data_IF_421515887775
#
_entry.id   IF_421515887775
#
_cell.length_a   1.000
_cell.length_b   1.000
_cell.length_c   1.000
_cell.angle_alpha   90.00
_cell.angle_beta   90.00
_cell.angle_gamma   90.00
#
_symmetry.space_group_name_H-M   'P 1'
#
loop_
_entity.id
_entity.type
_entity.pdbx_description
1 polymer ?
#
# COMPACT_ATOMS: atom_id res chain seq x y z
N UNK A 1 35.24 21.72 -31.17
CA UNK A 1 35.09 20.37 -30.33
C UNK A 1 33.50 20.03 -29.98
N UNK A 2 33.19 18.59 -30.24
CA UNK A 2 31.66 18.13 -29.53
C UNK A 2 32.27 18.20 -27.71
N UNK A 3 31.37 18.21 -27.20
CA UNK A 3 31.64 17.91 -25.57
C UNK A 3 30.05 18.21 -25.15
N UNK A 4 28.96 17.65 -25.84
CA UNK A 4 27.61 17.57 -25.02
C UNK A 4 27.73 16.26 -24.07
N UNK A 5 27.39 16.39 -23.03
CA UNK A 5 27.69 15.24 -21.51
C UNK A 5 26.66 14.66 -22.24
N UNK A 6 26.19 13.54 -22.11
CA UNK A 6 24.93 12.42 -22.46
C UNK A 6 24.03 12.51 -21.22
N UNK A 7 23.55 13.13 -21.05
CA UNK A 7 22.26 12.99 -19.97
C UNK A 7 22.30 11.78 -19.55
N UNK A 8 22.55 11.31 -18.64
CA UNK A 8 22.42 9.31 -17.73
C UNK A 8 21.25 9.56 -17.80
N UNK A 9 20.81 9.14 -18.64
CA UNK A 9 18.90 8.23 -18.71
C UNK A 9 19.22 7.45 -17.50
N UNK A 10 18.70 7.58 -16.46
CA UNK A 10 18.96 6.38 -15.06
C UNK A 10 17.61 5.70 -15.82
N UNK A 11 18.90 4.44 -15.70
CA UNK A 11 18.22 3.27 -15.77
C UNK A 11 16.93 2.48 -14.81
N UNK A 12 16.93 3.55 -14.30
CA UNK A 12 15.74 3.46 -12.74
C UNK A 12 14.46 3.69 -13.79
N UNK A 13 14.35 4.57 -14.80
CA UNK A 13 12.96 4.85 -15.83
C UNK A 13 12.34 3.62 -16.51
N UNK A 14 13.26 2.70 -16.68
CA UNK A 14 12.59 1.34 -17.91
C UNK A 14 11.96 0.47 -16.69
N UNK A 15 12.40 0.41 -15.14
CA UNK A 15 11.62 -0.09 -14.43
C UNK A 15 9.97 0.39 -14.25
N UNK A 16 10.22 1.72 -14.25
CA UNK A 16 8.96 1.81 -13.85
C UNK A 16 7.84 2.42 -14.58
N UNK A 17 7.89 1.48 -16.10
CA UNK A 17 6.98 1.32 -17.39
C UNK A 17 6.03 0.64 -16.96
N UNK A 18 6.54 -0.64 -16.41
CA UNK A 18 5.53 -1.88 -15.88
C UNK A 18 4.52 -1.21 -15.16
N UNK A 19 4.61 -0.84 -14.43
CA UNK A 19 3.39 0.05 -13.71
C UNK A 19 1.77 0.47 -13.73
N UNK A 20 1.81 0.56 -14.97
CA UNK A 20 0.20 0.51 -15.75
C UNK A 20 -0.36 -1.05 -16.02
N UNK A 21 -0.46 -1.65 -14.71
CA UNK A 21 -0.89 -3.51 -14.23
C UNK A 21 -2.46 -3.05 -14.52
N UNK A 22 -2.94 -4.48 -14.89
CA UNK A 22 -4.31 -4.62 -15.50
C UNK A 22 -5.30 -3.77 -14.48
N UNK A 23 -6.79 -3.42 -14.94
CA UNK A 23 -7.14 -2.76 -14.27
C UNK A 23 -8.06 -3.83 -12.67
N UNK A 24 -8.09 -3.45 -11.67
CA UNK A 24 -8.31 -4.35 -10.64
C UNK A 24 -9.76 -4.94 -11.10
N UNK A 25 -10.72 -4.46 -11.54
CA UNK A 25 -11.79 -5.02 -12.32
C UNK A 25 -11.47 -6.51 -12.68
N UNK A 26 -10.63 -6.12 -13.20
CA UNK A 26 -10.16 -7.39 -14.44
C UNK A 26 -9.39 -8.56 -13.76
N UNK A 27 -9.08 -8.79 -12.39
CA UNK A 27 -8.32 -9.40 -11.56
C UNK A 27 -9.60 -10.36 -11.29
N UNK A 28 -8.91 -11.49 -11.32
CA UNK A 28 -9.47 -12.34 -10.29
C UNK A 28 -9.28 -12.55 -8.95
N UNK A 29 -9.59 -12.81 -7.79
CA UNK A 29 -9.35 -12.71 -6.12
C UNK A 29 -8.28 -13.04 -6.05
N UNK A 30 -7.31 -14.10 -6.74
CA UNK A 30 -6.27 -14.31 -6.05
C UNK A 30 -4.58 -13.73 -7.04
N UNK A 31 -5.20 -13.34 -8.13
CA UNK A 31 -4.39 -11.98 -8.24
C UNK A 31 -4.60 -11.07 -7.48
N UNK A 32 -5.63 -10.45 -7.60
CA UNK A 32 -6.13 -8.95 -6.57
C UNK A 32 -5.34 -9.11 -5.48
N UNK A 33 -5.07 -10.43 -4.46
CA UNK A 33 -4.28 -10.46 -3.46
C UNK A 33 -3.20 -10.28 -3.32
N UNK A 34 -2.10 -10.93 -4.55
CA UNK A 34 -0.92 -11.19 -4.67
C UNK A 34 -0.82 -9.41 -5.19
N UNK A 35 -1.51 -8.76 -5.95
CA UNK A 35 -0.97 -7.88 -6.34
C UNK A 35 -1.03 -6.70 -5.02
N UNK A 36 -2.04 -6.69 -4.35
CA UNK A 36 -1.78 -5.80 -3.17
C UNK A 36 -1.18 -6.50 -2.26
N UNK A 37 -0.45 -7.37 -1.90
CA UNK A 37 0.81 -8.10 -1.20
C UNK A 37 1.79 -7.64 -2.03
N UNK A 38 1.84 -7.31 -2.90
CA UNK A 38 3.69 -6.62 -4.05
C UNK A 38 3.19 -5.43 -3.68
N UNK A 39 1.69 -4.09 -3.90
CA UNK A 39 1.88 -3.15 -3.74
C UNK A 39 2.16 -2.27 -2.31
N UNK A 40 1.61 -3.27 -1.48
CA UNK A 40 1.70 -3.18 -0.33
C UNK A 40 3.70 -2.99 0.61
N UNK A 41 4.24 -4.07 -0.35
CA UNK A 41 5.53 -4.45 0.05
C UNK A 41 6.56 -3.60 -0.62
N UNK A 42 6.36 -2.71 -1.99
CA UNK A 42 7.10 -1.75 -2.27
C UNK A 42 7.07 -0.10 -1.70
N UNK A 43 5.50 -0.46 -0.86
CA UNK A 43 5.63 1.12 -0.43
C UNK A 43 6.58 1.86 -0.05
N UNK A 44 7.11 1.30 0.68
CA UNK A 44 8.20 1.86 1.79
C UNK A 44 9.60 2.32 0.88
N UNK A 45 9.62 1.89 -0.07
CA UNK A 45 11.23 2.05 -0.95
C UNK A 45 10.39 3.31 -2.11
N UNK A 46 9.34 3.13 -2.28
CA UNK A 46 8.64 3.78 -3.62
C UNK A 46 8.87 5.62 -2.86
N UNK A 47 8.36 5.12 -1.31
CA UNK A 47 8.27 6.35 -1.09
C UNK A 47 9.41 7.21 -0.66
N UNK A 48 10.86 6.66 -0.38
CA UNK A 48 12.06 7.26 -0.24
C UNK A 48 13.12 7.42 -1.38
N UNK A 49 12.67 6.53 -2.19
CA UNK A 49 13.58 6.52 -3.00
C UNK A 49 12.89 6.76 -4.75
N UNK A 50 11.76 6.62 -4.72
CA UNK A 50 10.98 6.79 -5.77
C UNK A 50 10.85 8.35 -6.46
N UNK A 51 10.43 8.72 -7.71
CA UNK A 51 10.41 10.08 -8.51
C UNK A 51 8.90 10.75 -7.59
N UNK A 52 8.78 11.66 -7.91
CA UNK A 52 7.13 11.96 -7.83
C UNK A 52 6.51 11.58 -8.29
N UNK A 53 6.52 11.45 -9.73
CA UNK A 53 5.43 10.76 -10.69
C UNK A 53 5.76 8.76 -10.47
N UNK A 54 6.77 8.69 -9.83
CA UNK A 54 6.35 6.99 -9.49
C UNK A 54 5.81 6.79 -8.45
N UNK A 55 5.49 7.93 -7.31
CA UNK A 55 5.32 7.74 -5.84
C UNK A 55 3.46 8.18 -6.44
N UNK A 56 3.41 9.36 -7.20
CA UNK A 56 2.06 9.40 -7.88
C UNK A 56 1.85 8.28 -8.65
N UNK A 57 2.07 7.73 -9.41
CA UNK A 57 1.62 6.45 -10.09
C UNK A 57 0.83 5.36 -9.01
N UNK A 58 1.75 5.02 -8.13
CA UNK A 58 1.89 3.99 -7.01
C UNK A 58 0.73 4.33 -6.17
N UNK A 59 0.71 5.68 -5.82
CA UNK A 59 -0.43 5.55 -4.75
C UNK A 59 -1.75 5.66 -5.27
N UNK A 60 -2.02 6.55 -6.96
CA UNK A 60 -3.39 5.87 -7.50
C UNK A 60 -3.63 4.28 -7.48
N UNK A 61 -2.30 3.76 -8.15
CA UNK A 61 -2.42 1.68 -8.23
C UNK A 61 -3.07 1.41 -6.82
N UNK A 62 -2.28 1.44 -5.49
CA UNK A 62 -2.85 1.40 -4.56
C UNK A 62 -4.07 1.53 -4.11
N UNK A 63 -4.75 2.79 -4.05
CA UNK A 63 -5.88 3.03 -3.93
C UNK A 63 -7.40 2.50 -4.89
N UNK A 64 -6.57 2.09 -6.13
CA UNK A 64 -7.32 1.17 -6.98
C UNK A 64 -7.54 0.06 -6.55
N UNK A 65 -6.65 -0.64 -6.18
CA UNK A 65 -6.46 -1.89 -5.84
C UNK A 65 -7.18 -2.16 -4.00
N UNK A 66 -7.28 -1.25 -3.63
CA UNK A 66 -7.58 -1.44 -1.71
C UNK A 66 -9.68 -1.14 -2.22
N UNK A 67 -9.66 -0.03 -2.96
CA UNK A 67 -11.22 -0.03 -3.73
C UNK A 67 -11.90 -1.59 -4.20
N UNK A 68 -11.12 -1.81 -4.89
CA UNK A 68 -11.35 -3.34 -5.57
C UNK A 68 -11.90 -4.17 -4.49
N UNK A 69 -10.34 -4.42 -3.68
CA UNK A 69 -10.91 -5.23 -2.45
C UNK A 69 -12.09 -5.08 -1.27
N UNK A 70 -12.01 -3.49 -1.36
CA UNK A 70 -13.29 -3.14 -0.21
C UNK A 70 -14.84 -3.19 -0.51
N UNK A 71 -14.69 -3.13 -2.37
CA UNK A 71 -16.31 -3.44 -2.92
C UNK A 71 -16.84 -5.02 -3.11
N UNK A 72 -15.40 -5.79 -3.27
CA UNK A 72 -15.88 -7.12 -2.83
C UNK A 72 -15.83 -7.89 -1.45
N UNK A 73 -15.40 -7.09 -1.08
CA UNK A 73 -15.31 -7.47 0.53
C UNK A 73 -16.19 -6.36 1.55
N UNK A 74 -17.76 -6.25 1.79
CA UNK A 74 -18.53 -5.19 2.06
C UNK A 74 -18.41 -5.49 3.26
N UNK A 75 -18.24 -6.96 3.66
CA UNK A 75 -18.14 -7.73 5.17
C UNK A 75 -16.81 -8.32 6.12
N UNK A 76 -16.01 -7.74 5.39
CA UNK A 76 -14.39 -7.81 6.00
C UNK A 76 -14.41 -7.49 7.27
N UNK A 77 -13.89 -8.62 7.90
CA UNK A 77 -13.51 -9.04 9.50
C UNK A 77 -12.83 -7.47 9.76
N UNK A 78 -12.67 -6.70 10.53
CA UNK A 78 -12.24 -5.76 11.23
C UNK A 78 -11.51 -6.28 12.69
N UNK A 79 -10.42 -6.50 12.97
CA UNK A 79 -9.97 -7.27 14.06
C UNK A 79 -10.51 -6.03 15.05
N UNK A 80 -10.92 -5.94 15.79
CA UNK A 80 -10.72 -5.27 17.22
C UNK A 80 -10.24 -4.55 17.60
N UNK A 81 -9.06 -5.14 17.70
CA UNK A 81 -7.64 -4.47 18.20
C UNK A 81 -6.99 -3.40 17.35
N UNK A 82 -7.51 -3.06 16.35
CA UNK A 82 -7.26 -2.09 15.32
C UNK A 82 -7.97 -1.15 15.21
N UNK A 83 -9.57 -0.91 15.89
CA UNK A 83 -10.08 0.00 16.00
C UNK A 83 -9.89 1.35 17.09
N UNK A 84 -10.56 2.10 17.05
CA UNK A 84 -10.52 3.19 18.18
C UNK A 84 -10.55 2.66 19.55
N UNK A 85 -11.95 2.08 19.38
CA UNK A 85 -12.63 1.46 20.22
C UNK A 85 -12.14 0.56 21.03
N UNK A 86 -12.20 -0.19 20.50
CA UNK A 86 -11.16 -1.51 20.77
C UNK A 86 -9.57 -1.34 21.79
N UNK A 87 -9.54 0.14 20.98
CA UNK A 87 -7.77 0.40 21.64
C UNK A 87 -8.53 0.68 23.02
N UNK A 88 -9.67 1.90 23.23
CA UNK A 88 -10.14 2.33 24.61
C UNK A 88 -10.49 1.43 25.78
N UNK A 89 -11.31 0.13 24.82
CA UNK A 89 -11.60 -1.02 25.65
C UNK A 89 -10.48 -1.89 26.57
N UNK A 90 -9.62 -2.29 26.03
CA UNK A 90 -8.29 -2.82 26.69
C UNK A 90 -7.57 -1.80 27.77
N UNK A 91 -7.68 -0.56 27.43
CA UNK A 91 -6.84 0.49 28.24
C UNK A 91 -8.11 0.75 29.27
N UNK A 92 -9.47 0.66 29.11
CA UNK A 92 -10.00 0.52 30.14
C UNK A 92 -10.42 -0.96 31.30
N UNK A 93 -10.12 -2.20 30.56
CA UNK A 93 -9.87 -3.36 31.60
C UNK A 93 -8.40 -3.73 32.09
N UNK A 94 -7.49 -2.76 31.33
CA UNK A 94 -6.21 -2.47 32.24
C UNK A 94 -5.46 -1.64 33.30
N UNK A 95 -6.99 -0.85 33.28
CA UNK A 95 -6.94 0.27 34.21
C UNK A 95 -7.87 -0.62 35.36
N UNK A 96 -8.84 -1.42 35.38
CA UNK A 96 -9.57 -2.08 36.30
C UNK A 96 -9.31 -3.64 36.91
N UNK A 97 -7.91 -3.52 36.93
CA UNK A 97 -6.80 -4.74 37.86
C UNK A 97 -6.45 -4.01 38.88
N UNK A 98 -7.27 -3.79 39.83
CA UNK A 98 -6.54 -3.28 41.04
C UNK A 98 -5.35 -4.64 41.64
N UNK A 99 -3.94 -4.16 41.87
CA UNK A 99 -3.30 -4.82 42.75
C UNK A 99 -3.90 -5.56 43.66
N UNK A 100 -4.60 -6.92 44.06
CA UNK A 100 -4.62 -7.66 45.19
C UNK A 100 -3.20 -7.52 45.85
N UNK A 101 -3.53 -6.70 46.64
CA UNK A 101 -2.72 -7.04 48.08
C UNK A 101 -2.59 -8.09 49.20
#
# INVERSE_FOLDING_TARGET
MRGGYPKHMNEHDERDTTMTGVDPSRLDDHQLMKELETIHRTRHETLLHGSNDALSAHNQRMARLEGEYLRRNPRRTVAAGRTREGARERKAGESATPALD
#
